data_IF_804686419840
#
_entry.id   IF_804686419840
#
_cell.length_a   1.000
_cell.length_b   1.000
_cell.length_c   1.000
_cell.angle_alpha   90.00
_cell.angle_beta   90.00
_cell.angle_gamma   90.00
#
_symmetry.space_group_name_H-M   'P 1'
#
loop_
_entity.id
_entity.type
_entity.pdbx_description
1 polymer ?
#
# COMPACT_ATOMS: atom_id res chain seq x y z
N UNK A 1 -36.51 35.62 -52.04
CA UNK A 1 -37.27 35.23 -50.38
C UNK A 1 -36.24 34.05 -50.61
N UNK A 2 -35.47 34.32 -49.35
CA UNK A 2 -34.74 33.13 -49.43
C UNK A 2 -34.59 31.97 -48.88
N UNK A 3 -33.59 30.88 -48.70
CA UNK A 3 -33.39 29.89 -48.20
C UNK A 3 -32.91 29.78 -46.62
N UNK A 4 -33.42 28.99 -45.85
CA UNK A 4 -33.12 28.80 -44.84
C UNK A 4 -32.26 27.92 -44.36
N UNK A 5 -30.91 28.43 -43.99
CA UNK A 5 -29.68 27.71 -43.81
C UNK A 5 -30.17 26.79 -42.23
N UNK A 6 -30.09 25.58 -41.68
CA UNK A 6 -29.75 24.81 -40.80
C UNK A 6 -28.26 25.40 -39.84
N UNK A 7 -28.34 25.90 -38.56
CA UNK A 7 -27.73 25.12 -37.84
C UNK A 7 -27.82 25.23 -35.96
N UNK A 8 -27.54 23.63 -35.98
CA UNK A 8 -27.69 22.82 -34.80
C UNK A 8 -26.70 23.39 -34.19
N UNK A 9 -26.52 24.13 -32.87
CA UNK A 9 -25.20 24.15 -32.53
C UNK A 9 -25.51 22.80 -31.29
N UNK A 10 -24.92 21.88 -31.01
CA UNK A 10 -24.91 20.65 -30.31
C UNK A 10 -23.79 21.65 -29.21
N UNK A 11 -24.44 22.00 -27.50
CA UNK A 11 -23.49 22.25 -26.44
C UNK A 11 -22.92 20.81 -26.12
N UNK A 12 -22.22 20.52 -26.27
CA UNK A 12 -21.45 19.17 -25.49
C UNK A 12 -21.05 19.68 -24.66
N UNK A 13 -21.76 19.47 -23.12
CA UNK A 13 -21.29 19.50 -21.94
C UNK A 13 -20.03 18.95 -21.20
N UNK A 14 -18.77 19.32 -21.70
CA UNK A 14 -17.30 19.08 -21.04
C UNK A 14 -18.01 18.43 -19.92
N UNK A 15 -17.78 17.51 -19.12
CA UNK A 15 -17.50 16.81 -17.75
C UNK A 15 -16.57 17.86 -17.31
N UNK A 16 -16.78 18.55 -16.42
CA UNK A 16 -15.65 18.97 -14.93
C UNK A 16 -14.76 18.11 -14.77
N UNK A 17 -13.63 17.85 -15.06
CA UNK A 17 -12.58 17.10 -14.21
C UNK A 17 -12.28 17.66 -12.82
N UNK A 18 -13.31 17.10 -11.87
CA UNK A 18 -12.83 17.14 -10.69
C UNK A 18 -11.53 16.88 -10.00
N UNK A 19 -11.46 18.01 -9.79
CA UNK A 19 -9.77 17.92 -9.20
C UNK A 19 -9.77 16.98 -7.87
N UNK A 20 -8.80 15.81 -7.96
CA UNK A 20 -8.65 15.60 -6.78
C UNK A 20 -8.84 16.37 -5.23
N UNK A 21 -9.28 15.60 -4.22
CA UNK A 21 -9.50 16.55 -3.10
C UNK A 21 -7.86 16.73 -2.81
N UNK A 22 -8.14 18.33 -2.41
CA UNK A 22 -6.81 18.57 -1.74
C UNK A 22 -6.71 17.89 -0.15
N UNK A 23 -5.70 17.70 0.16
CA UNK A 23 -4.73 16.95 1.40
C UNK A 23 -5.81 18.49 2.91
N UNK A 24 -6.49 16.99 3.23
CA UNK A 24 -6.87 18.01 4.33
C UNK A 24 -6.36 16.96 5.94
N UNK A 25 -6.01 17.76 6.78
CA UNK A 25 -5.28 16.87 7.95
C UNK A 25 -6.79 16.67 8.44
N UNK A 26 -6.45 15.42 9.07
CA UNK A 26 -7.59 14.52 9.67
C UNK A 26 -8.24 15.31 10.69
N UNK A 27 -9.37 15.54 11.00
CA UNK A 27 -10.39 16.24 11.83
C UNK A 27 -10.51 15.50 13.11
N UNK A 28 -10.15 14.18 13.71
CA UNK A 28 -9.56 13.84 14.65
C UNK A 28 -8.82 14.61 15.76
N UNK A 29 -9.33 14.49 17.35
CA UNK A 29 -7.87 14.41 18.29
C UNK A 29 -6.50 14.06 17.87
N UNK A 30 -5.72 14.93 17.90
CA UNK A 30 -4.35 15.12 18.11
C UNK A 30 -3.87 14.59 19.36
N UNK A 31 -3.14 13.34 19.37
CA UNK A 31 -2.50 13.55 21.20
C UNK A 31 -0.69 13.16 21.33
N UNK A 32 -0.71 14.41 21.40
CA UNK A 32 1.33 14.76 21.21
C UNK A 32 1.78 14.01 22.20
N UNK A 33 1.44 12.78 22.91
CA UNK A 33 1.98 11.91 23.38
C UNK A 33 1.67 10.62 23.55
N UNK A 34 1.76 9.42 22.30
CA UNK A 34 1.41 8.42 22.61
C UNK A 34 1.56 7.56 23.62
N UNK A 35 0.20 6.61 23.65
CA UNK A 35 0.14 5.65 25.31
C UNK A 35 1.16 5.15 25.49
N UNK A 36 1.91 4.51 24.56
CA UNK A 36 2.98 3.34 24.94
C UNK A 36 4.26 3.66 23.94
N UNK A 37 4.48 4.03 23.20
CA UNK A 37 5.78 4.25 22.17
C UNK A 37 5.47 5.79 21.07
N UNK A 38 6.83 6.40 21.11
CA UNK A 38 6.95 7.58 21.00
C UNK A 38 8.70 7.12 20.80
N UNK A 39 8.89 7.38 18.74
CA UNK A 39 10.72 7.65 19.00
C UNK A 39 11.41 8.32 19.42
N UNK A 40 12.36 8.28 20.21
CA UNK A 40 13.24 8.76 20.97
C UNK A 40 13.31 10.60 19.71
N UNK A 41 13.66 11.24 20.28
CA UNK A 41 14.16 12.80 19.68
C UNK A 41 15.41 12.67 18.94
N UNK A 42 16.33 11.97 19.44
CA UNK A 42 17.51 11.36 18.76
C UNK A 42 17.03 10.44 17.23
N UNK A 43 16.59 9.41 17.73
CA UNK A 43 15.86 8.70 15.80
C UNK A 43 14.73 9.73 15.39
N UNK A 44 13.97 10.77 15.75
CA UNK A 44 13.23 11.60 15.47
C UNK A 44 14.54 12.50 14.48
N UNK A 45 15.08 12.86 14.90
CA UNK A 45 16.29 13.44 14.09
C UNK A 45 17.06 13.29 13.10
N UNK A 46 17.58 11.90 13.78
CA UNK A 46 17.99 11.06 12.55
C UNK A 46 17.06 10.49 11.40
N UNK A 47 16.11 10.49 11.77
CA UNK A 47 15.00 10.10 10.13
C UNK A 47 14.68 11.42 9.72
N UNK A 48 14.64 12.28 10.06
CA UNK A 48 14.66 13.44 9.42
C UNK A 48 15.91 13.99 8.49
N UNK A 49 16.95 13.84 9.50
CA UNK A 49 18.48 13.73 8.39
C UNK A 49 18.58 12.80 7.46
N UNK A 50 18.21 11.83 7.54
CA UNK A 50 17.78 10.55 6.91
C UNK A 50 17.26 10.85 5.44
N UNK A 51 15.88 11.58 5.66
CA UNK A 51 14.61 11.94 4.79
C UNK A 51 15.69 13.00 3.96
N UNK A 52 16.21 13.93 4.49
CA UNK A 52 16.52 15.29 3.58
C UNK A 52 17.89 14.69 2.61
N UNK A 53 18.59 13.88 3.32
CA UNK A 53 19.41 13.42 2.62
C UNK A 53 19.08 12.19 1.22
N UNK A 54 17.68 11.40 1.17
CA UNK A 54 17.77 10.61 0.41
C UNK A 54 16.01 10.95 -0.16
N UNK A 55 16.21 11.67 -1.38
CA UNK A 55 15.20 12.09 -1.69
C UNK A 55 13.83 10.96 -2.07
N UNK A 56 12.57 10.77 -2.19
CA UNK A 56 11.61 10.07 -2.30
C UNK A 56 11.97 8.88 -3.81
N UNK A 57 12.07 8.16 -3.93
CA UNK A 57 12.46 7.69 -5.44
C UNK A 57 11.28 7.71 -6.36
N UNK A 58 11.46 8.13 -7.70
CA UNK A 58 10.12 8.44 -8.71
C UNK A 58 9.82 6.85 -8.94
N UNK A 59 8.63 6.76 -8.96
CA UNK A 59 8.06 5.65 -9.84
C UNK A 59 8.91 5.03 -10.90
N UNK A 60 9.24 3.56 -11.06
CA UNK A 60 9.67 2.58 -11.87
C UNK A 60 9.04 1.64 -12.15
N UNK A 61 9.75 1.20 -13.33
CA UNK A 61 9.44 -0.01 -14.00
C UNK A 61 9.34 -0.84 -13.54
N UNK A 62 8.89 -2.09 -13.09
CA UNK A 62 9.47 -3.03 -12.57
C UNK A 62 10.37 -4.39 -13.88
N UNK A 63 11.16 -5.24 -13.41
CA UNK A 63 11.91 -5.97 -14.12
C UNK A 63 11.29 -6.85 -14.98
N UNK A 64 11.23 -7.20 -16.07
CA UNK A 64 10.61 -8.51 -16.99
C UNK A 64 10.83 -9.78 -15.89
N UNK A 65 11.33 -10.01 -15.09
CA UNK A 65 11.85 -11.13 -14.11
C UNK A 65 10.70 -11.05 -13.28
N UNK A 66 10.52 -9.53 -12.73
CA UNK A 66 9.76 -9.39 -11.28
C UNK A 66 8.04 -9.39 -12.14
N UNK A 67 7.60 -9.28 -13.12
CA UNK A 67 6.57 -9.57 -14.00
C UNK A 67 6.41 -10.86 -14.52
N UNK A 68 7.08 -11.40 -14.55
CA UNK A 68 6.96 -12.90 -15.16
C UNK A 68 6.47 -13.78 -13.75
N UNK A 69 6.96 -13.03 -12.92
CA UNK A 69 6.46 -13.88 -11.39
C UNK A 69 5.28 -13.31 -10.55
N UNK A 70 5.02 -12.29 -11.33
CA UNK A 70 3.62 -11.73 -10.71
C UNK A 70 2.62 -12.42 -11.80
N UNK A 71 2.97 -12.58 -13.06
CA UNK A 71 1.77 -13.59 -13.63
C UNK A 71 2.01 -14.89 -13.23
N UNK A 72 3.20 -15.56 -12.76
CA UNK A 72 3.22 -17.01 -12.62
C UNK A 72 2.49 -17.40 -11.52
N UNK A 73 3.08 -16.65 -10.58
CA UNK A 73 3.01 -16.63 -8.99
C UNK A 73 1.45 -16.11 -8.74
N UNK A 74 0.92 -15.18 -9.17
CA UNK A 74 -0.35 -14.03 -8.91
C UNK A 74 -0.19 -12.87 -7.65
N UNK A 75 -0.99 -13.15 -6.24
CA UNK A 75 -0.57 -12.64 -5.06
C UNK A 75 0.80 -13.32 -4.25
N UNK A 76 1.12 -14.31 -4.85
CA UNK A 76 2.32 -14.61 -3.95
C UNK A 76 3.46 -14.40 -4.41
N UNK A 77 3.81 -13.74 -5.43
CA UNK A 77 4.84 -12.88 -5.68
C UNK A 77 5.77 -11.78 -4.83
N UNK A 78 4.16 -10.78 -4.22
CA UNK A 78 4.45 -10.48 -2.82
C UNK A 78 5.30 -11.31 -2.06
N UNK A 79 6.93 -10.46 -1.20
CA UNK A 79 7.17 -10.96 -0.17
C UNK A 79 7.62 -10.18 0.74
N UNK A 80 7.84 -9.94 2.06
CA UNK A 80 8.70 -9.14 2.78
C UNK A 80 10.44 -9.23 2.28
N UNK A 81 10.68 -8.40 2.74
CA UNK A 81 12.11 -8.08 2.39
C UNK A 81 12.75 -8.56 3.64
N UNK A 82 14.30 -9.32 3.38
CA UNK A 82 14.56 -9.33 4.50
C UNK A 82 15.41 -7.89 5.32
N UNK A 83 14.96 -7.68 6.91
CA UNK A 83 16.17 -6.26 7.25
C UNK A 83 17.30 -6.60 7.39
N UNK A 84 17.58 -5.85 6.92
CA UNK A 84 19.62 -5.07 6.68
C UNK A 84 20.11 -4.75 7.80
N UNK A 85 19.07 -4.21 8.89
CA UNK A 85 19.17 -3.38 10.18
C UNK A 85 19.68 -4.32 11.34
N UNK A 86 20.58 -5.07 12.15
CA UNK A 86 20.83 -5.25 13.14
C UNK A 86 20.26 -5.45 14.53
N UNK A 87 19.15 -4.49 13.84
CA UNK A 87 18.06 -3.98 15.39
C UNK A 87 16.81 -5.39 15.16
N UNK A 88 16.49 -5.85 14.00
CA UNK A 88 16.09 -6.91 13.51
C UNK A 88 16.42 -8.53 14.28
N UNK A 89 15.80 -8.78 15.28
CA UNK A 89 16.32 -9.49 16.26
C UNK A 89 14.81 -10.44 16.25
N UNK A 90 14.92 -11.84 14.83
CA UNK A 90 13.95 -12.42 14.16
C UNK A 90 14.07 -13.94 13.12
N UNK A 91 12.82 -14.01 12.86
CA UNK A 91 12.77 -14.91 11.71
C UNK A 91 11.56 -14.34 11.14
N UNK A 92 11.68 -14.32 9.00
CA UNK A 92 10.85 -14.41 8.36
C UNK A 92 10.69 -15.22 7.82
N UNK A 93 9.46 -16.13 7.61
CA UNK A 93 9.57 -17.50 6.76
C UNK A 93 8.68 -17.51 5.76
N UNK A 94 9.08 -17.30 4.32
CA UNK A 94 7.91 -17.96 3.14
C UNK A 94 7.34 -19.55 3.81
N UNK A 95 5.64 -19.49 3.82
CA UNK A 95 5.21 -20.38 3.99
C UNK A 95 5.39 -21.19 2.15
N UNK A 96 6.34 -21.95 1.63
CA UNK A 96 6.92 -21.95 0.50
C UNK A 96 5.73 -23.12 0.31
N UNK A 97 5.76 -23.62 -0.70
CA UNK A 97 4.71 -24.39 -1.48
C UNK A 97 4.64 -25.92 -0.48
N UNK A 98 5.36 -26.54 0.21
CA UNK A 98 5.11 -27.68 0.45
C UNK A 98 3.88 -27.39 1.79
N UNK A 99 3.81 -26.42 2.59
CA UNK A 99 2.55 -26.52 3.13
C UNK A 99 1.18 -26.35 2.85
N UNK A 100 1.07 -26.01 1.56
CA UNK A 100 -0.31 -25.10 1.17
C UNK A 100 -0.71 -23.93 1.53
N UNK A 101 -0.08 -22.89 2.88
CA UNK A 101 -0.18 -21.96 3.34
C UNK A 101 0.90 -20.97 2.52
N UNK A 102 0.41 -20.08 2.11
CA UNK A 102 0.83 -19.08 1.05
C UNK A 102 1.58 -17.86 1.89
N UNK A 103 0.96 -17.72 3.16
CA UNK A 103 1.35 -16.04 3.91
C UNK A 103 2.75 -16.56 4.38
N UNK A 104 3.49 -14.89 5.01
CA UNK A 104 4.66 -14.85 5.36
C UNK A 104 4.22 -14.80 6.93
N UNK A 105 4.68 -16.05 7.27
CA UNK A 105 5.62 -15.53 8.95
C UNK A 105 6.60 -15.20 9.45
N UNK A 106 6.20 -13.81 10.07
CA UNK A 106 7.19 -13.67 11.04
C UNK A 106 7.04 -13.91 12.36
N UNK A 107 8.55 -13.53 13.34
CA UNK A 107 8.40 -14.07 14.17
C UNK A 107 9.55 -13.07 15.02
N UNK A 108 9.30 -12.06 15.78
CA UNK A 108 10.30 -11.33 16.21
C UNK A 108 10.72 -12.10 17.70
N UNK A 109 11.88 -11.88 18.50
CA UNK A 109 12.17 -12.07 19.98
C UNK A 109 12.27 -10.57 20.87
N UNK A 110 12.56 -10.51 22.06
CA UNK A 110 12.35 -9.53 23.02
C UNK A 110 13.53 -8.50 22.73
N UNK A 111 14.44 -8.50 21.96
CA UNK A 111 15.36 -7.81 21.73
C UNK A 111 15.22 -7.56 20.34
N UNK A 112 14.08 -7.70 19.73
CA UNK A 112 13.91 -6.84 18.49
C UNK A 112 13.65 -5.06 18.62
N UNK A 113 14.55 -4.56 18.26
CA UNK A 113 14.34 -3.25 18.09
C UNK A 113 13.25 -2.50 17.09
N UNK A 114 13.02 -1.51 17.13
CA UNK A 114 12.08 -0.58 16.12
C UNK A 114 12.89 -0.96 14.80
N UNK A 115 11.68 -1.30 13.96
CA UNK A 115 12.12 -1.95 12.49
C UNK A 115 10.57 -1.36 11.44
N UNK A 116 10.98 -1.21 10.61
CA UNK A 116 9.78 -1.56 9.16
C UNK A 116 10.21 -2.68 8.48
N UNK A 117 9.59 -3.50 8.43
CA UNK A 117 9.42 -4.17 7.18
C UNK A 117 8.53 -3.80 6.19
N UNK A 118 9.38 -4.00 4.96
CA UNK A 118 8.57 -3.62 3.69
C UNK A 118 8.26 -4.83 2.77
N UNK A 119 7.14 -4.51 1.86
CA UNK A 119 7.24 -5.50 0.63
C UNK A 119 8.02 -5.66 0.04
N UNK A 120 8.64 -6.20 -1.10
CA UNK A 120 9.27 -6.80 -1.98
C UNK A 120 9.49 -5.95 -2.97
N UNK A 121 7.70 -5.88 -3.62
CA UNK A 121 7.59 -5.29 -4.66
C UNK A 121 6.06 -4.11 -4.04
N UNK A 122 5.75 -3.28 -4.90
CA UNK A 122 4.84 -2.18 -4.35
C UNK A 122 3.77 -2.64 -4.22
N UNK A 123 3.02 -2.21 -3.16
CA UNK A 123 1.59 -2.25 -3.34
C UNK A 123 0.65 -1.46 -4.66
N UNK A 124 1.16 0.12 -4.51
CA UNK A 124 0.62 0.79 -5.67
C UNK A 124 2.35 1.03 -6.32
N UNK A 125 1.85 0.47 -7.73
CA UNK A 125 2.66 0.25 -9.21
C UNK A 125 2.61 1.67 -9.66
N UNK A 126 2.82 3.29 -9.42
CA UNK A 126 2.66 4.33 -9.84
C UNK A 126 2.52 4.49 -11.59
N UNK A 127 3.35 3.58 -12.13
CA UNK A 127 3.64 3.58 -13.92
C UNK A 127 2.67 2.55 -14.34
N UNK A 128 2.27 1.76 -13.75
CA UNK A 128 0.76 0.65 -13.92
C UNK A 128 -0.44 1.40 -14.26
N UNK A 129 -1.28 1.11 -15.13
CA UNK A 129 -2.54 1.32 -14.61
C UNK A 129 -3.52 0.94 -13.96
N UNK A 130 -4.91 0.92 -13.31
CA UNK A 130 -4.96 0.16 -11.92
C UNK A 130 -5.83 -0.79 -12.96
N UNK A 131 -6.35 -0.92 -14.54
CA UNK A 131 -7.08 -2.29 -14.91
C UNK A 131 -8.69 -2.20 -14.50
N UNK A 132 -9.18 -1.39 -13.79
CA UNK A 132 -10.27 -1.64 -13.46
C UNK A 132 -10.60 -2.18 -12.49
N UNK A 133 -9.89 -2.55 -11.09
CA UNK A 133 -9.36 -2.46 -9.85
C UNK A 133 -9.87 -1.47 -9.29
N UNK A 134 -10.82 -1.78 -7.77
CA UNK A 134 -11.48 -1.04 -6.75
C UNK A 134 -10.33 -0.53 -5.94
N UNK A 135 -9.36 -1.13 -5.73
CA UNK A 135 -8.43 -1.01 -4.80
C UNK A 135 -7.37 -2.24 -4.59
N UNK A 136 -6.38 -2.17 -3.74
CA UNK A 136 -5.11 -3.09 -2.99
C UNK A 136 -5.50 -3.43 -1.71
N UNK A 137 -5.35 -4.87 -0.96
CA UNK A 137 -5.76 -4.81 0.07
C UNK A 137 -4.35 -5.97 0.51
N UNK A 138 -4.00 -6.03 2.15
CA UNK A 138 -3.49 -7.02 2.51
C UNK A 138 -4.01 -7.17 4.11
N UNK A 139 -3.21 -8.23 4.31
CA UNK A 139 -4.16 -8.75 5.76
C UNK A 139 -2.89 -9.01 6.49
N UNK A 140 -3.34 -8.76 7.86
CA UNK A 140 -1.82 -9.54 9.10
C UNK A 140 -3.22 -10.11 9.96
N UNK A 141 -2.13 -11.31 10.40
CA UNK A 141 -2.88 -11.96 11.33
C UNK A 141 -2.23 -11.97 12.23
N UNK A 142 -2.55 -11.70 13.50
CA UNK A 142 -1.77 -11.02 15.12
C UNK A 142 -1.82 -12.70 16.04
N UNK A 143 -0.75 -13.05 15.82
CA UNK A 143 -0.89 -14.44 16.57
C UNK A 143 -0.37 -14.13 18.38
N UNK A 144 0.56 -13.11 18.12
CA UNK A 144 1.03 -12.63 19.07
C UNK A 144 1.05 -11.11 18.99
N UNK A 145 1.16 -10.56 20.05
CA UNK A 145 1.45 -9.10 20.13
C UNK A 145 2.39 -8.74 22.05
N UNK A 146 3.71 -9.15 21.55
CA UNK A 146 4.40 -8.46 23.11
C UNK A 146 5.44 -7.83 23.30
N UNK A 147 4.67 -6.09 22.55
CA UNK A 147 6.03 -5.46 22.11
C UNK A 147 4.89 -4.77 21.42
N UNK A 148 5.24 -4.28 19.81
CA UNK A 148 4.42 -3.27 18.82
C UNK A 148 4.34 -3.77 17.25
N UNK A 149 3.41 -3.82 17.12
CA UNK A 149 3.17 -4.04 15.65
C UNK A 149 2.32 -2.55 15.33
N UNK A 150 2.55 -2.21 14.29
CA UNK A 150 2.32 -0.91 13.49
C UNK A 150 1.76 -1.67 11.64
N UNK A 151 1.29 -1.10 11.18
CA UNK A 151 0.33 -1.80 9.51
C UNK A 151 0.01 -0.29 8.59
N UNK A 152 0.56 -0.33 7.70
CA UNK A 152 0.20 0.53 7.02
C UNK A 152 0.98 0.54 5.55
N UNK A 153 1.28 1.63 5.42
CA UNK A 153 2.22 1.77 3.68
C UNK A 153 3.33 3.03 3.93
N UNK A 154 4.46 2.85 2.67
CA UNK A 154 5.15 3.72 2.59
C UNK A 154 6.08 4.08 1.31
N UNK A 155 6.04 5.11 1.04
CA UNK A 155 6.82 5.31 -0.23
C UNK A 155 8.69 5.73 0.35
N UNK A 156 9.67 4.80 -0.66
CA UNK A 156 10.97 4.20 -0.35
C UNK A 156 11.63 5.72 -0.94
N UNK A 157 13.15 5.91 -0.47
CA UNK A 157 13.29 5.42 1.03
C UNK A 157 13.06 6.03 1.73
N UNK A 158 12.73 4.82 3.08
CA UNK A 158 11.93 5.16 4.18
C UNK A 158 13.26 4.60 5.49
N UNK A 159 12.42 5.82 6.64
CA UNK A 159 14.37 5.43 7.59
C UNK A 159 13.43 3.77 8.27
N UNK A 160 14.64 2.82 8.11
CA UNK A 160 13.56 1.47 8.34
C UNK A 160 13.44 1.14 10.30
N UNK A 161 14.35 1.97 10.84
CA UNK A 161 14.22 2.04 12.28
C UNK A 161 12.78 3.07 12.67
N UNK A 162 11.77 3.46 11.56
CA UNK A 162 10.72 3.83 12.25
C UNK A 162 9.38 3.31 11.71
N UNK A 163 8.43 3.42 12.55
CA UNK A 163 7.02 2.53 12.37
C UNK A 163 6.26 3.42 11.31
N UNK A 164 5.09 2.67 10.19
CA UNK A 164 4.67 3.41 9.22
C UNK A 164 4.15 4.62 9.47
N UNK A 165 3.82 5.72 9.00
CA UNK A 165 3.55 7.25 9.33
C UNK A 165 3.71 8.14 10.01
N UNK A 166 4.99 7.63 10.67
CA UNK A 166 5.94 8.59 11.15
C UNK A 166 6.64 9.48 10.63
N UNK A 167 7.11 9.40 9.41
CA UNK A 167 7.60 10.33 8.46
C UNK A 167 6.74 9.83 6.98
N UNK A 168 7.54 11.17 6.10
CA UNK A 168 7.11 11.46 5.22
C UNK A 168 6.46 10.10 4.05
N UNK A 169 5.51 10.76 3.64
CA UNK A 169 5.01 9.58 2.25
C UNK A 169 4.50 8.16 3.11
N UNK A 170 4.14 8.65 4.09
CA UNK A 170 4.38 6.97 5.01
C UNK A 170 2.41 6.81 6.06
N UNK A 171 1.29 6.01 5.82
CA UNK A 171 0.73 5.73 6.54
C UNK A 171 0.65 4.65 7.58
N UNK A 172 0.04 5.02 8.50
CA UNK A 172 0.39 3.55 9.87
C UNK A 172 -0.73 3.63 11.04
N UNK A 173 -1.17 2.28 11.19
CA UNK A 173 -2.08 1.93 12.15
C UNK A 173 -1.07 1.37 13.00
N UNK A 174 -1.17 2.11 14.44
CA UNK A 174 -0.33 1.49 15.69
C UNK A 174 -1.26 0.97 16.61
N UNK A 175 -0.88 -0.79 16.54
CA UNK A 175 -1.97 -1.08 17.49
C UNK A 175 -1.86 -1.07 19.08
N UNK A 176 -0.71 -0.69 19.48
CA UNK A 176 -0.48 -0.75 20.71
C UNK A 176 -1.35 0.51 21.73
N UNK A 177 -1.79 1.62 20.65
CA UNK A 177 -2.95 2.57 21.47
C UNK A 177 -3.93 3.22 20.24
N UNK A 178 -4.19 2.07 18.95
CA UNK A 178 -5.09 2.43 18.11
C UNK A 178 -5.43 3.42 17.52
N UNK A 179 -4.09 4.29 16.92
CA UNK A 179 -3.77 5.70 16.03
C UNK A 179 -3.13 5.24 14.92
N UNK A 180 -3.75 6.02 14.37
CA UNK A 180 -3.78 5.94 12.56
C UNK A 180 -2.66 7.52 12.67
N UNK A 181 -1.79 7.21 11.89
CA UNK A 181 -0.43 8.21 11.78
C UNK A 181 -0.06 8.59 10.11
N UNK A 182 0.06 9.94 9.79
CA UNK A 182 0.33 10.22 8.22
C UNK A 182 1.66 11.11 8.29
N UNK A 183 2.50 11.06 8.05
CA UNK A 183 3.58 12.38 8.47
C UNK A 183 3.42 12.50 9.30
N UNK A 184 2.85 12.08 10.26
CA UNK A 184 2.95 12.39 11.47
C UNK A 184 4.01 11.88 12.78
N UNK A 185 5.14 12.81 12.71
CA UNK A 185 6.61 12.15 13.75
C UNK A 185 5.84 12.38 15.47
N UNK A 186 4.65 13.28 15.73
CA UNK A 186 4.58 13.83 16.88
C UNK A 186 3.29 13.46 17.66
N UNK A 187 2.60 12.33 16.96
CA UNK A 187 1.71 11.95 18.02
C UNK A 187 0.47 11.52 17.36
N UNK A 188 -0.01 10.53 17.24
CA UNK A 188 -1.34 10.04 16.21
C UNK A 188 -2.45 10.22 16.64
N UNK A 189 -3.69 9.92 15.59
CA UNK A 189 -5.18 10.47 15.69
C UNK A 189 -5.77 9.31 16.21
N UNK A 190 -6.85 9.24 17.15
CA UNK A 190 -7.75 8.56 17.42
C UNK A 190 -8.58 7.62 15.89
N UNK A 191 -8.61 6.68 15.72
CA UNK A 191 -8.78 6.06 14.31
C UNK A 191 -10.25 5.82 14.51
N UNK A 192 -10.69 4.64 15.05
CA UNK A 192 -12.69 4.52 14.85
C UNK A 192 -12.52 3.80 16.25
N UNK A 193 -14.29 3.92 16.75
CA UNK A 193 -14.73 3.55 18.00
C UNK A 193 -14.90 2.17 17.93
N UNK A 194 -14.33 1.31 16.79
CA UNK A 194 -15.16 0.23 16.42
C UNK A 194 -13.69 -1.18 16.40
N UNK A 195 -12.57 -0.05 16.75
CA UNK A 195 -11.24 -0.80 17.19
C UNK A 195 -10.75 -0.46 17.98
N UNK A 196 -10.91 -0.88 19.58
CA UNK A 196 -10.82 -0.43 20.85
C UNK A 196 -10.02 -1.61 21.21
N UNK A 197 -9.57 -2.29 21.35
CA UNK A 197 -8.52 -3.15 21.66
C UNK A 197 -8.24 -4.52 20.49
N UNK A 198 -7.11 -5.11 20.43
CA UNK A 198 -6.55 -6.31 19.87
C UNK A 198 -6.72 -7.53 20.97
N UNK A 199 -7.21 -8.84 20.24
CA UNK A 199 -7.34 -10.15 20.87
C UNK A 199 -6.00 -10.91 19.98
N UNK A 200 -5.69 -11.88 20.62
CA UNK A 200 -4.82 -12.92 19.51
C UNK A 200 -5.69 -13.74 18.65
N UNK A 201 -4.94 -13.73 17.52
CA UNK A 201 -5.68 -14.27 16.48
C UNK A 201 -6.66 -13.24 15.63
N UNK A 202 -6.47 -11.87 16.17
CA UNK A 202 -7.32 -11.19 15.16
C UNK A 202 -6.47 -10.71 13.84
N UNK A 203 -7.53 -10.61 12.49
CA UNK A 203 -6.80 -10.17 11.48
C UNK A 203 -7.44 -8.37 11.50
N UNK A 204 -6.28 -7.69 11.16
CA UNK A 204 -6.16 -6.54 10.70
C UNK A 204 -5.44 -6.10 9.15
N UNK A 205 -6.48 -5.68 8.76
CA UNK A 205 -6.22 -5.16 6.55
C UNK A 205 -6.15 -4.02 7.07
N UNK A 206 -5.37 -3.94 5.39
CA UNK A 206 -5.12 -2.55 5.04
C UNK A 206 -5.04 -2.19 3.43
N UNK A 207 -6.10 -1.37 3.48
CA UNK A 207 -6.59 -1.21 1.83
C UNK A 207 -6.35 -0.10 1.18
N UNK A 208 -5.84 -0.07 -0.05
CA UNK A 208 -6.04 1.11 -0.52
C UNK A 208 -7.35 1.26 -1.86
N UNK A 209 -8.18 3.06 -1.44
CA UNK A 209 -9.54 1.97 -2.48
C UNK A 209 -9.07 3.52 -3.46
N UNK A 210 -8.86 3.10 -5.10
CA UNK A 210 -8.35 4.13 -6.07
C UNK A 210 -9.52 4.91 -6.80
N UNK A 211 -10.94 4.46 -6.10
CA UNK A 211 -12.39 5.65 -6.42
C UNK A 211 -11.95 7.10 -5.30
N UNK A 212 -11.67 6.35 -3.91
CA UNK A 212 -11.64 7.34 -3.11
C UNK A 212 -10.35 8.25 -2.80
N UNK A 213 -9.03 7.26 -3.10
CA UNK A 213 -7.53 7.86 -2.89
C UNK A 213 -7.70 7.88 -1.36
N UNK A 214 -8.19 6.75 -0.63
CA UNK A 214 -8.19 6.48 0.64
C UNK A 214 -7.29 5.25 0.94
N UNK A 215 -6.86 5.52 1.80
CA UNK A 215 -6.17 3.99 2.96
C UNK A 215 -7.65 3.84 4.28
N UNK A 216 -7.92 2.71 3.65
CA UNK A 216 -8.89 2.10 5.00
C UNK A 216 -8.24 1.30 6.03
N UNK A 217 -8.52 0.73 7.12
CA UNK A 217 -8.53 -0.85 7.58
C UNK A 217 -9.65 -1.27 8.36
N UNK A 218 -9.32 -2.77 8.38
CA UNK A 218 -10.22 -3.92 8.16
C UNK A 218 -10.36 -4.32 9.80
N UNK A 219 -10.96 -4.55 10.88
CA UNK A 219 -10.79 -5.73 11.47
C UNK A 219 -11.53 -6.98 11.86
N UNK A 220 -11.28 -8.08 11.81
CA UNK A 220 -12.06 -9.04 11.70
C UNK A 220 -12.97 -9.25 10.69
N UNK A 221 -12.20 -8.97 9.19
CA UNK A 221 -12.85 -8.82 8.35
C UNK A 221 -14.32 -7.92 7.77
N UNK A 222 -14.47 -7.15 8.85
CA UNK A 222 -14.68 -5.92 8.83
C UNK A 222 -14.28 -4.20 8.50
N UNK A 223 -14.68 -4.13 7.40
CA UNK A 223 -14.37 -2.42 6.96
C UNK A 223 -14.30 -1.44 8.12
N UNK A 224 -13.55 -0.75 8.57
CA UNK A 224 -13.89 0.31 9.19
C UNK A 224 -13.49 1.53 8.32
N UNK A 225 -13.71 2.82 8.84
CA UNK A 225 -14.17 4.15 8.70
C UNK A 225 -12.70 4.50 7.53
N UNK A 226 -12.71 5.29 6.90
CA UNK A 226 -11.37 5.55 5.59
C UNK A 226 -10.48 6.42 7.12
N UNK A 227 -9.55 5.93 6.71
CA UNK A 227 -8.17 6.37 7.71
C UNK A 227 -7.58 7.48 7.32
N UNK A 228 -7.55 7.80 6.05
CA UNK A 228 -6.41 8.69 5.28
C UNK A 228 -7.32 8.74 3.79
N UNK A 229 -7.42 10.22 3.68
CA UNK A 229 -7.87 10.64 2.55
C UNK A 229 -6.88 11.58 1.44
N UNK A 230 -7.10 11.39 -0.04
CA UNK A 230 -6.52 12.27 -0.57
C UNK A 230 -4.68 11.65 -0.65
N UNK A 231 -4.55 11.03 -0.13
CA UNK A 231 -2.80 10.70 -0.08
C UNK A 231 -2.45 10.04 -1.15
N UNK A 232 -1.16 9.90 -1.87
CA UNK A 232 -0.61 9.22 -2.68
C UNK A 232 -1.05 9.73 -4.12
N UNK A 233 -1.85 11.40 -4.47
CA UNK A 233 -2.40 11.59 -5.53
C UNK A 233 -0.87 12.95 -6.02
N UNK A 234 -0.62 12.75 -7.31
CA UNK A 234 -1.49 12.08 -8.29
C UNK A 234 -0.61 10.33 -7.89
N UNK A 235 -1.30 9.18 -8.55
CA UNK A 235 -0.95 8.17 -7.75
C UNK A 235 0.30 7.79 -8.89
N UNK A 236 0.25 8.43 -10.20
CA UNK A 236 1.63 8.11 -11.26
C UNK A 236 2.89 8.48 -10.79
N UNK A 237 2.95 9.43 -9.12
CA UNK A 237 4.01 10.23 -8.63
C UNK A 237 4.41 9.22 -7.72
N UNK A 238 3.89 7.93 -7.53
CA UNK A 238 4.55 6.81 -6.29
C UNK A 238 4.22 5.76 -6.58
N UNK A 239 5.61 4.70 -6.17
CA UNK A 239 5.45 3.79 -5.92
C UNK A 239 5.35 3.18 -4.05
N UNK A 240 4.21 2.65 -3.81
CA UNK A 240 3.99 2.88 -2.21
C UNK A 240 3.66 1.15 -2.23
N UNK A 241 4.57 0.98 -0.99
CA UNK A 241 4.64 -0.73 -0.48
C UNK A 241 3.74 -0.63 0.58
N UNK A 242 3.92 -1.84 1.02
CA UNK A 242 3.74 -2.45 2.12
C UNK A 242 4.26 -2.09 3.11
N UNK A 243 4.44 -1.69 4.33
CA UNK A 243 5.22 -1.20 5.70
C UNK A 243 4.59 -1.71 7.13
N UNK A 244 4.82 -2.46 7.93
CA UNK A 244 5.07 -3.24 9.10
C UNK A 244 5.90 -2.69 9.88
N UNK A 245 5.77 -2.14 10.94
CA UNK A 245 6.16 -1.68 12.10
C UNK A 245 6.45 -2.73 13.13
N UNK A 246 7.44 -3.36 13.50
CA UNK A 246 7.33 -4.34 14.65
C UNK A 246 8.74 -3.98 15.83
N UNK A 247 8.27 -4.10 16.89
CA UNK A 247 9.24 -4.12 18.24
C UNK A 247 8.56 -4.98 18.99
N UNK A 248 9.49 -6.00 19.73
CA UNK A 248 9.80 -6.63 20.95
C UNK A 248 9.26 -7.69 20.63
N UNK A 249 8.43 -8.59 21.04
CA UNK A 249 8.22 -10.20 20.94
C UNK A 249 7.17 -10.54 20.27
N UNK A 250 6.87 -10.57 19.01
CA UNK A 250 5.76 -10.67 18.21
C UNK A 250 5.78 -11.85 17.36
N UNK A 251 4.49 -12.54 17.16
CA UNK A 251 4.43 -13.25 16.14
C UNK A 251 2.89 -13.27 15.41
N UNK A 252 3.13 -13.36 13.91
CA UNK A 252 1.67 -12.43 13.01
C UNK A 252 2.36 -13.49 11.15
N UNK A 253 1.03 -13.93 10.94
CA UNK A 253 1.60 -14.02 9.35
C UNK A 253 0.78 -12.15 8.63
N UNK A 254 1.52 -12.61 7.15
CA UNK A 254 1.49 -11.06 6.32
C UNK A 254 0.93 -12.05 5.23
N UNK A 255 -0.70 -12.06 5.46
CA UNK A 255 -1.20 -11.96 3.63
C UNK A 255 -1.67 -10.95 2.56
N UNK A 256 -0.54 -10.98 1.53
CA UNK A 256 -0.53 -10.31 0.28
C UNK A 256 -2.06 -10.89 -0.82
N UNK A 257 -2.45 -11.98 -0.25
CA UNK A 257 -3.56 -12.82 -1.14
C UNK A 257 -3.44 -13.78 -2.01
N UNK A 258 -2.44 -14.90 -0.91
CA UNK A 258 -1.77 -15.79 -1.20
C UNK A 258 -2.80 -16.93 -0.65
N UNK A 259 -3.69 -16.52 0.23
CA UNK A 259 -5.28 -16.81 1.11
C UNK A 259 -6.11 -16.38 1.10
N UNK A 260 -6.93 -16.93 1.34
CA UNK A 260 -8.08 -16.04 1.61
C UNK A 260 -8.46 -14.85 2.57
N UNK A 261 -8.44 -13.80 2.23
CA UNK A 261 -8.32 -12.93 3.37
C UNK A 261 -10.03 -12.75 4.48
N UNK A 262 -10.14 -12.28 5.39
CA UNK A 262 -11.00 -12.64 6.25
C UNK A 262 -12.66 -11.20 5.85
N UNK A 263 -11.70 -10.22 5.60
CA UNK A 263 -12.48 -9.40 4.26
C UNK A 263 -12.75 -10.06 3.10
N UNK A 264 -13.73 -10.34 3.07
CA UNK A 264 -14.40 -10.59 2.30
C UNK A 264 -14.49 -10.63 0.68
N UNK A 265 -14.77 -8.93 0.78
CA UNK A 265 -14.63 -8.15 -0.67
C UNK A 265 -13.27 -8.37 -1.50
N UNK A 266 -12.15 -8.50 -0.39
CA UNK A 266 -10.43 -8.04 -0.67
C UNK A 266 -9.74 -9.48 -1.45
N UNK A 267 -11.43 -10.64 -1.34
CA UNK A 267 -10.54 -11.82 -2.28
C UNK A 267 -11.63 -11.63 -3.42
N UNK A 268 -12.03 -10.74 -3.89
CA UNK A 268 -12.38 -10.25 -5.58
C UNK A 268 -11.16 -10.00 -6.02
N UNK A 269 -11.25 -10.06 -8.04
CA UNK A 269 -9.87 -9.37 -8.61
C UNK A 269 -9.62 -7.98 -8.31
N UNK A 270 -10.45 -6.87 -7.63
CA UNK A 270 -10.41 -6.07 -8.06
C UNK A 270 -9.90 -5.35 -6.77
N UNK A 271 -9.14 -6.16 -5.55
CA UNK A 271 -8.70 -5.84 -4.69
C UNK A 271 -7.25 -6.45 -4.34
N UNK A 272 -7.38 -7.75 -5.27
CA UNK A 272 -5.92 -8.15 -5.11
C UNK A 272 -4.46 -7.81 -5.65
N UNK A 273 -3.57 -7.94 -4.72
CA UNK A 273 -2.66 -7.19 -5.67
C UNK A 273 -1.66 -7.34 -7.05
N UNK A 274 -1.81 -8.61 -7.60
CA UNK A 274 -1.77 -8.81 -8.85
C UNK A 274 -3.22 -8.02 -9.81
N UNK A 275 -2.15 -8.19 -11.36
CA UNK A 275 -3.00 -8.18 -12.64
C UNK A 275 -3.59 -6.44 -12.79
N UNK A 276 -2.26 -5.54 -12.21
CA UNK A 276 -2.38 -4.23 -12.29
C UNK A 276 -1.19 -3.96 -13.10
N UNK A 277 -0.21 -5.06 -13.26
CA UNK A 277 0.84 -4.68 -13.46
C UNK A 277 0.99 -5.35 -14.87
N UNK A 278 1.81 -4.85 -15.99
CA UNK A 278 1.84 -5.19 -17.43
C UNK A 278 1.01 -4.66 -18.39
N UNK A 279 0.34 -3.67 -17.92
CA UNK A 279 0.08 -2.50 -18.79
C UNK A 279 0.38 -0.88 -18.59
N UNK A 280 1.31 -0.15 -19.14
CA UNK A 280 1.42 1.17 -18.50
C UNK A 280 0.33 2.28 -18.79
N UNK A 281 0.35 3.05 -17.11
CA UNK A 281 -0.81 3.98 -17.37
C UNK A 281 -0.13 5.26 -18.53
N UNK A 282 -1.71 5.46 -18.98
CA UNK A 282 -1.78 6.64 -20.64
C UNK A 282 -1.66 5.54 -21.29
N UNK A 283 -1.22 4.19 -21.77
CA UNK A 283 -1.99 3.46 -22.58
C UNK A 283 -3.38 3.63 -23.31
N UNK A 284 -4.20 4.65 -23.70
CA UNK A 284 -5.32 4.79 -24.28
C UNK A 284 -5.58 3.86 -25.11
N UNK A 285 -6.61 3.08 -25.16
CA UNK A 285 -6.50 1.59 -26.19
C UNK A 285 -6.59 2.36 -27.63
N UNK A 286 -6.15 2.61 -27.75
CA UNK A 286 -5.89 3.28 -29.41
C UNK A 286 -5.35 2.31 -30.39
N UNK A 287 -6.71 1.28 -30.82
CA UNK A 287 -5.85 0.64 -32.27
C UNK A 287 -5.15 -0.53 -31.61
N UNK A 288 -5.21 -2.02 -31.73
CA UNK A 288 -4.48 -2.65 -31.97
C UNK A 288 -3.53 -2.44 -33.39
N UNK A 289 -1.98 -2.07 -33.21
CA UNK A 289 -1.14 -2.39 -34.01
C UNK A 289 -0.52 -3.82 -33.91
N UNK A 290 -1.51 -4.54 -35.04
CA UNK A 290 -0.64 -6.21 -35.00
C UNK A 290 0.27 -5.65 -36.04
N UNK A 291 1.68 -6.23 -35.73
CA UNK A 291 2.44 -6.43 -36.17
C UNK A 291 2.57 -6.48 -37.60
N UNK A 292 3.08 -6.32 -39.08
CA UNK A 292 2.41 -6.42 -39.79
C UNK A 292 3.21 -7.61 -40.05
N UNK A 293 2.93 -8.70 -40.54
CA UNK A 293 3.30 -10.35 -41.10
C UNK A 293 3.93 -9.95 -42.15
N UNK A 294 4.94 -11.09 -42.05
CA UNK A 294 6.31 -11.07 -42.96
C UNK A 294 5.35 -11.34 -44.36
N UNK A 295 4.44 -11.83 -44.52
CA UNK A 295 3.29 -11.46 -46.38
C UNK A 295 3.62 -10.36 -46.48
N UNK A 296 3.19 -9.15 -45.28
CA UNK A 296 2.96 -7.71 -46.37
C UNK A 296 3.94 -7.03 -46.35
N UNK A 297 5.44 -7.26 -45.99
CA UNK A 297 6.13 -6.42 -46.31
C UNK A 297 6.92 -6.99 -48.36
N UNK A 298 6.71 -8.35 -48.71
CA UNK A 298 6.60 -9.07 -49.79
C UNK A 298 6.10 -8.62 -51.26
N UNK A 299 4.52 -7.65 -51.02
CA UNK A 299 3.63 -7.22 -52.35
C UNK A 299 4.33 -5.85 -52.17
N UNK A 300 5.34 -5.61 -51.62
CA UNK A 300 6.17 -3.97 -52.06
C UNK A 300 7.18 -4.02 -52.28
N UNK A 301 7.64 -4.50 -53.72
CA UNK A 301 8.66 -4.49 -54.75
C UNK A 301 7.83 -4.75 -55.99
#
# INVERSE_FOLDING_TARGET
MPLFNFNSKSTGKQKASIAPPEWAPAPERTHTLGLYNEATDHEYKSAESFCNAHPVNTPRLLSSDVVDRIDTEGCKAWKLEWPKSSRFAGQIKDSGEKSGNSVISVKTEKDCSDVCLFSDLPLLAGLYDIQGKSGIYFEVKIHKMKGIIAIGTACRPYPDWRFPGWNRLSAGLHLDDMRKFFEDPNGGRDYSPELTHLSDDDYIGCGYDFSRNCIFYTHNGRRLADAFTGIYVPRTAYDVYAAIGVEGKCRFEVNFGGELFKWKEGNEWAWRTEGHVGRLSGSSGAGGDELPTYEDVRKGY
#
